data_IF_859424448985
#
_entry.id   IF_859424448985
#
_cell.length_a   1.000
_cell.length_b   1.000
_cell.length_c   1.000
_cell.angle_alpha   90.00
_cell.angle_beta   90.00
_cell.angle_gamma   90.00
#
_symmetry.space_group_name_H-M   'P 1'
#
loop_
_entity.id
_entity.type
_entity.pdbx_description
1 polymer ?
#
# COMPACT_ATOMS: atom_id res chain seq x y z
N UNK A 1 -36.37 -25.09 -52.49
CA UNK A 1 -35.88 -25.43 -51.01
C UNK A 1 -34.83 -24.77 -50.47
N UNK A 2 -35.26 -23.63 -50.22
CA UNK A 2 -34.18 -22.46 -49.27
C UNK A 2 -34.30 -22.61 -47.57
N UNK A 3 -32.92 -23.28 -47.34
CA UNK A 3 -32.62 -23.56 -45.86
C UNK A 3 -32.69 -21.55 -44.86
N UNK A 4 -33.59 -22.43 -44.12
CA UNK A 4 -33.57 -21.03 -43.06
C UNK A 4 -31.81 -20.73 -42.45
N UNK A 5 -31.16 -19.26 -42.42
CA UNK A 5 -30.45 -19.01 -42.07
C UNK A 5 -30.14 -18.83 -40.69
N UNK A 6 -29.38 -20.17 -39.76
CA UNK A 6 -29.32 -20.22 -38.33
C UNK A 6 -28.83 -18.39 -37.94
N UNK A 7 -29.22 -17.86 -36.96
CA UNK A 7 -28.92 -16.99 -36.55
C UNK A 7 -28.28 -17.24 -34.89
N UNK A 8 -27.19 -16.97 -35.09
CA UNK A 8 -26.23 -17.55 -33.83
C UNK A 8 -26.42 -15.90 -32.95
N UNK A 9 -27.19 -16.24 -31.89
CA UNK A 9 -27.25 -15.62 -31.08
C UNK A 9 -25.98 -15.56 -30.16
N UNK A 10 -24.88 -14.34 -30.52
CA UNK A 10 -23.90 -14.02 -29.46
C UNK A 10 -24.27 -13.99 -27.81
N UNK A 11 -23.61 -14.94 -26.26
CA UNK A 11 -24.68 -14.96 -25.80
C UNK A 11 -23.62 -13.13 -25.43
N UNK A 12 -24.72 -12.30 -24.68
CA UNK A 12 -24.02 -10.95 -24.04
C UNK A 12 -23.33 -11.50 -23.09
N UNK A 13 -22.15 -10.42 -22.72
CA UNK A 13 -21.03 -10.64 -21.26
C UNK A 13 -21.72 -10.81 -19.94
N UNK A 14 -22.18 -11.81 -19.56
CA UNK A 14 -22.42 -11.96 -17.94
C UNK A 14 -22.07 -10.52 -17.44
N UNK A 15 -22.73 -9.80 -16.75
CA UNK A 15 -22.32 -8.49 -15.74
C UNK A 15 -21.47 -9.33 -14.77
N UNK A 16 -20.38 -9.28 -14.73
CA UNK A 16 -19.62 -9.74 -13.64
C UNK A 16 -20.16 -8.61 -12.10
N UNK A 17 -21.24 -9.45 -11.05
CA UNK A 17 -21.39 -8.30 -9.97
C UNK A 17 -19.96 -8.19 -9.51
N UNK A 18 -20.16 -6.19 -9.65
CA UNK A 18 -18.66 -5.95 -8.61
C UNK A 18 -18.71 -6.03 -7.21
N UNK A 19 -17.78 -7.05 -6.46
CA UNK A 19 -17.89 -7.44 -5.66
C UNK A 19 -18.41 -6.13 -4.40
N UNK A 20 -18.82 -6.23 -3.11
CA UNK A 20 -20.04 -5.14 -2.61
C UNK A 20 -18.48 -4.72 -2.12
N UNK A 21 -18.80 -3.33 -1.84
CA UNK A 21 -17.79 -2.49 -1.37
C UNK A 21 -17.63 -2.43 -0.04
N UNK A 22 -16.98 -2.31 0.84
CA UNK A 22 -16.94 -1.99 1.68
C UNK A 22 -17.04 -0.44 2.65
N UNK A 23 -18.15 -0.14 2.87
CA UNK A 23 -18.56 1.15 4.06
C UNK A 23 -17.80 1.76 4.08
N UNK A 24 -17.21 3.15 3.84
CA UNK A 24 -16.86 3.97 4.83
C UNK A 24 -16.95 4.27 6.08
N UNK A 25 -18.00 4.08 6.47
CA UNK A 25 -18.30 3.98 7.94
C UNK A 25 -18.61 2.85 8.95
N UNK A 26 -17.73 2.09 7.98
CA UNK A 26 -18.07 0.58 8.78
C UNK A 26 -16.36 -0.01 8.73
N UNK A 27 -15.32 0.97 8.46
CA UNK A 27 -14.14 0.29 8.20
C UNK A 27 -13.19 0.67 9.22
N UNK A 28 -13.01 2.43 8.99
CA UNK A 28 -12.36 2.60 9.97
C UNK A 28 -10.70 2.99 9.72
N UNK A 29 -10.00 2.27 8.65
CA UNK A 29 -8.89 1.52 8.48
C UNK A 29 -8.21 3.39 8.68
N UNK A 30 -8.21 4.19 7.58
CA UNK A 30 -7.99 5.42 7.29
C UNK A 30 -7.72 6.18 8.50
N UNK A 31 -8.52 6.11 9.42
CA UNK A 31 -8.47 6.46 10.85
C UNK A 31 -7.72 6.25 11.90
N UNK A 32 -7.01 5.26 10.91
CA UNK A 32 -5.76 4.49 12.36
C UNK A 32 -4.26 4.86 12.13
N UNK A 33 -4.11 5.51 11.15
CA UNK A 33 -2.61 6.13 10.73
C UNK A 33 -3.00 7.95 9.96
N UNK A 34 -1.59 8.24 9.88
CA UNK A 34 -1.56 9.73 9.61
C UNK A 34 -0.46 9.36 8.30
N UNK A 35 -0.75 9.11 7.02
CA UNK A 35 -0.02 9.28 5.87
C UNK A 35 0.25 10.68 5.53
N UNK A 36 1.63 10.48 4.79
CA UNK A 36 2.39 11.84 4.49
C UNK A 36 3.29 11.96 3.38
N UNK A 37 3.28 12.07 2.10
CA UNK A 37 3.96 11.78 1.02
C UNK A 37 5.38 11.98 1.05
N UNK A 38 6.46 10.70 0.80
CA UNK A 38 8.09 11.08 1.05
C UNK A 38 8.79 11.40 -0.80
N UNK A 39 9.90 11.67 -0.69
CA UNK A 39 10.60 10.91 -2.05
C UNK A 39 11.08 9.73 -1.97
N UNK A 40 10.61 9.41 -3.37
CA UNK A 40 11.11 8.14 -3.45
C UNK A 40 13.11 7.75 -3.13
N UNK A 41 13.56 6.62 -2.76
CA UNK A 41 14.90 6.63 -2.42
C UNK A 41 15.98 6.57 -4.08
N UNK A 42 16.02 7.32 -4.45
CA UNK A 42 16.55 7.91 -5.35
C UNK A 42 17.99 8.28 -5.35
N UNK A 43 18.29 8.90 -4.18
CA UNK A 43 19.74 9.73 -3.49
C UNK A 43 19.66 9.07 -2.37
N UNK A 44 20.96 9.61 -1.72
CA UNK A 44 21.34 8.30 -0.49
C UNK A 44 20.71 9.95 0.64
N UNK A 45 20.46 10.84 0.65
CA UNK A 45 19.77 11.98 1.29
C UNK A 45 18.28 11.25 1.72
N UNK A 46 17.79 10.83 0.41
CA UNK A 46 16.01 10.56 0.73
C UNK A 46 16.28 9.12 1.22
N UNK A 47 17.39 7.87 1.27
CA UNK A 47 17.10 6.86 1.47
C UNK A 47 17.32 6.64 3.02
N UNK A 48 18.53 7.96 3.49
CA UNK A 48 18.58 8.56 5.26
C UNK A 48 17.25 8.74 5.65
N UNK A 49 16.55 9.54 5.20
CA UNK A 49 15.80 10.04 5.73
C UNK A 49 14.65 8.93 5.51
N UNK A 50 14.34 7.51 4.56
CA UNK A 50 13.42 6.57 4.73
C UNK A 50 14.41 6.01 6.08
N UNK A 51 14.87 5.45 6.20
CA UNK A 51 16.21 4.99 7.53
C UNK A 51 15.65 5.39 9.29
N UNK A 52 15.71 6.89 9.12
CA UNK A 52 15.28 7.80 10.51
C UNK A 52 13.97 7.66 10.43
N UNK A 53 12.94 7.38 9.56
CA UNK A 53 11.72 7.01 9.96
C UNK A 53 11.37 5.43 9.91
N UNK A 54 12.27 4.60 10.07
CA UNK A 54 11.88 3.54 10.18
C UNK A 54 13.04 2.94 11.54
N UNK A 55 13.35 4.09 12.16
CA UNK A 55 14.22 3.61 13.23
C UNK A 55 13.36 4.34 14.15
N UNK A 56 11.81 4.55 14.37
CA UNK A 56 10.97 5.07 14.89
C UNK A 56 9.40 3.88 15.18
N UNK A 57 9.30 3.45 16.38
CA UNK A 57 8.54 2.83 16.52
C UNK A 57 7.01 2.80 16.24
N UNK A 58 5.98 2.17 15.98
CA UNK A 58 4.74 2.90 15.17
C UNK A 58 5.04 3.77 13.76
N UNK A 59 5.89 3.43 12.93
CA UNK A 59 6.44 4.62 11.98
C UNK A 59 6.77 2.87 10.87
N UNK A 60 6.02 3.18 9.95
CA UNK A 60 6.04 2.52 8.59
C UNK A 60 5.75 3.08 7.23
N UNK A 61 6.74 2.76 5.85
CA UNK A 61 6.87 3.54 4.91
C UNK A 61 6.26 2.55 4.11
N UNK A 62 5.19 3.28 3.23
CA UNK A 62 4.66 2.02 2.61
C UNK A 62 4.99 2.72 1.05
N UNK A 63 4.49 2.10 -0.16
CA UNK A 63 4.94 2.24 -1.35
C UNK A 63 3.50 1.74 -2.06
N UNK A 64 2.94 2.57 -3.27
CA UNK A 64 1.78 2.13 -3.89
C UNK A 64 1.83 1.59 -4.80
N UNK A 65 0.77 0.75 -5.14
CA UNK A 65 0.78 -0.06 -7.12
C UNK A 65 1.59 0.97 -7.92
N UNK A 66 1.30 2.32 -7.76
CA UNK A 66 1.73 3.61 -8.84
C UNK A 66 3.31 3.82 -8.70
N UNK A 67 3.91 3.54 -7.34
CA UNK A 67 4.90 3.48 -6.96
C UNK A 67 4.96 5.26 -6.38
N UNK A 68 4.26 5.70 -5.77
CA UNK A 68 4.86 6.74 -4.47
C UNK A 68 4.86 6.13 -3.74
N UNK A 69 5.77 7.19 -3.07
CA UNK A 69 6.04 6.63 -1.27
C UNK A 69 5.85 7.62 -0.03
N UNK A 70 5.36 7.10 0.70
CA UNK A 70 4.80 7.39 1.83
C UNK A 70 5.25 7.02 3.36
N UNK A 71 5.40 7.84 4.18
CA UNK A 71 5.42 7.90 5.20
C UNK A 71 4.22 7.54 6.44
N UNK A 72 3.98 6.53 6.98
CA UNK A 72 2.63 6.24 7.96
C UNK A 72 2.58 6.33 9.49
N UNK A 73 2.61 6.89 10.32
CA UNK A 73 2.28 6.97 11.90
C UNK A 73 1.12 6.20 12.12
N UNK A 74 1.44 5.76 12.84
CA UNK A 74 0.05 4.70 13.72
C UNK A 74 -0.86 6.03 14.48
N UNK A 75 -1.28 6.53 14.39
CA UNK A 75 -2.62 7.64 15.38
C UNK A 75 -3.39 7.31 14.95
N UNK A 76 -4.23 6.47 15.76
CA UNK A 76 -6.24 6.70 16.04
C UNK A 76 -6.27 8.24 16.37
N UNK A 77 -7.12 7.92 15.42
CA UNK A 77 -8.36 9.54 14.88
C UNK A 77 -8.58 9.42 16.77
N UNK A 78 -8.91 10.76 17.05
CA UNK A 78 -9.90 10.91 18.03
C UNK A 78 -11.31 10.77 18.19
N UNK A 79 -11.48 11.35 16.86
CA UNK A 79 -13.51 11.53 16.75
C UNK A 79 -13.46 10.02 15.84
N UNK A 80 -12.46 8.85 16.22
CA UNK A 80 -12.88 6.93 15.71
C UNK A 80 -13.58 6.46 16.63
N UNK A 81 -15.13 6.30 16.81
CA UNK A 81 -15.63 5.61 17.89
C UNK A 81 -15.26 4.03 18.06
N UNK A 82 -15.74 3.39 18.91
CA UNK A 82 -15.13 1.88 19.13
C UNK A 82 -16.06 1.25 18.30
N UNK A 83 -17.17 1.73 17.29
CA UNK A 83 -17.77 0.90 16.57
C UNK A 83 -17.16 1.32 15.52
N UNK A 84 -16.32 1.93 14.75
CA UNK A 84 -15.21 2.54 13.61
C UNK A 84 -16.26 3.38 12.46
N UNK A 85 -17.06 4.08 13.17
CA UNK A 85 -17.78 5.38 13.29
C UNK A 85 -16.90 6.48 13.15
N UNK A 86 -17.43 7.82 11.87
CA UNK A 86 -16.61 8.87 12.71
C UNK A 86 -17.52 10.05 13.08
N UNK A 87 -16.89 10.36 14.53
CA UNK A 87 -18.04 10.81 15.00
C UNK A 87 -18.42 12.84 15.06
N UNK A 88 -17.59 12.65 13.67
CA UNK A 88 -17.63 14.21 13.18
C UNK A 88 -18.10 13.99 11.86
N UNK A 89 -18.71 13.23 10.95
CA UNK A 89 -18.68 12.67 9.82
C UNK A 89 -19.09 13.50 8.79
N UNK A 90 -20.35 14.32 8.95
CA UNK A 90 -20.39 15.82 8.14
C UNK A 90 -20.00 16.89 8.07
N UNK A 91 -19.02 16.94 9.34
CA UNK A 91 -17.91 17.91 10.02
C UNK A 91 -16.36 17.78 9.42
N UNK A 92 -16.26 16.49 8.77
CA UNK A 92 -14.91 16.02 8.28
C UNK A 92 -13.88 16.95 7.76
N UNK A 93 -12.21 17.34 7.85
CA UNK A 93 -11.81 18.12 7.37
C UNK A 93 -11.94 17.66 5.50
N UNK A 94 -11.22 18.28 5.05
CA UNK A 94 -11.48 18.14 3.35
C UNK A 94 -10.23 16.88 3.04
N UNK A 95 -9.23 16.61 3.39
CA UNK A 95 -8.95 15.47 3.46
C UNK A 95 -9.53 14.32 3.71
N UNK A 96 -10.45 14.15 4.53
CA UNK A 96 -10.96 12.85 4.83
C UNK A 96 -12.16 12.39 3.92
N UNK A 97 -12.71 13.98 3.55
CA UNK A 97 -13.78 13.64 2.46
C UNK A 97 -13.27 13.47 1.01
N UNK A 98 -11.85 13.79 0.98
CA UNK A 98 -11.16 13.38 -0.62
C UNK A 98 -10.99 11.81 -0.69
N UNK A 99 -10.99 11.17 0.36
CA UNK A 99 -11.12 9.46 0.22
C UNK A 99 -12.06 9.10 -0.44
N UNK A 100 -11.66 8.36 -1.80
CA UNK A 100 -12.44 7.75 -1.98
C UNK A 100 -12.93 5.60 -1.98
N UNK A 101 -14.15 5.36 -1.65
CA UNK A 101 -13.97 4.07 -0.77
C UNK A 101 -14.07 3.21 -1.84
N UNK A 102 -13.95 3.55 -3.17
CA UNK A 102 -13.66 2.48 -4.53
C UNK A 102 -12.39 2.68 -5.34
N UNK A 103 -11.35 3.40 -4.15
CA UNK A 103 -9.37 3.14 -4.65
C UNK A 103 -8.73 2.96 -3.19
N UNK A 104 -9.78 2.54 -2.57
CA UNK A 104 -8.81 2.49 -1.07
C UNK A 104 -8.16 1.27 -0.49
N UNK A 105 -7.22 1.33 0.32
CA UNK A 105 -6.44 -0.11 0.57
C UNK A 105 -7.05 -0.76 0.84
N UNK A 106 -8.53 -1.10 1.75
CA UNK A 106 -9.13 -2.14 1.69
C UNK A 106 -10.28 -2.65 0.47
N UNK A 107 -10.57 -2.01 -0.52
CA UNK A 107 -11.62 -1.85 -1.62
C UNK A 107 -11.42 -1.91 -2.77
N UNK A 108 -9.73 -1.80 -3.07
CA UNK A 108 -8.62 -2.00 -4.57
C UNK A 108 -7.78 -3.17 -3.78
N UNK A 109 -8.45 -4.36 -3.89
CA UNK A 109 -6.97 -4.92 -4.52
C UNK A 109 -6.19 -5.38 -5.20
N UNK A 110 -5.95 -4.45 -5.92
CA UNK A 110 -5.40 -4.68 -7.20
C UNK A 110 -3.91 -3.73 -7.01
N UNK A 111 -3.48 -2.96 -5.47
CA UNK A 111 -2.23 -2.85 -5.61
C UNK A 111 -1.50 -3.29 -4.96
N UNK A 112 -0.50 -3.64 -6.07
CA UNK A 112 1.08 -4.28 -5.69
C UNK A 112 1.60 -3.12 -4.93
N UNK A 113 1.36 -3.30 -3.59
CA UNK A 113 2.25 -2.35 -2.32
C UNK A 113 3.35 -3.07 -1.74
N UNK A 114 4.60 -1.92 -1.13
CA UNK A 114 5.25 -2.14 -0.70
C UNK A 114 5.32 -1.98 0.92
N UNK A 115 5.21 -2.43 2.02
CA UNK A 115 5.50 -1.98 3.19
C UNK A 115 6.71 -2.56 3.73
N UNK A 116 7.34 -1.57 4.77
CA UNK A 116 8.51 -1.62 5.23
C UNK A 116 7.96 -0.91 6.44
N UNK A 117 8.64 -1.74 7.63
CA UNK A 117 8.45 -1.30 8.78
C UNK A 117 9.69 -1.91 9.78
N UNK A 118 10.78 -2.46 9.42
CA UNK A 118 11.88 -2.38 9.46
C UNK A 118 12.98 -1.72 9.27
N UNK A 119 13.79 -0.78 9.26
CA UNK A 119 14.70 -0.93 8.45
C UNK A 119 15.89 -1.62 7.81
N UNK A 120 15.92 -3.07 8.30
CA UNK A 120 16.50 -4.00 8.02
C UNK A 120 16.06 -4.76 6.66
N UNK A 121 14.53 -4.50 6.32
CA UNK A 121 13.64 -4.73 5.13
C UNK A 121 13.87 -3.80 4.29
N UNK A 122 14.27 -2.68 4.76
CA UNK A 122 14.45 -1.39 3.91
C UNK A 122 15.77 -1.47 3.12
N UNK A 123 16.96 -1.52 3.75
CA UNK A 123 18.31 -1.75 3.56
C UNK A 123 18.56 -3.21 2.46
N UNK A 124 17.75 -4.01 2.79
CA UNK A 124 17.66 -5.38 1.84
C UNK A 124 16.99 -5.10 0.66
N UNK A 125 15.88 -4.29 0.47
CA UNK A 125 15.39 -3.80 -0.66
C UNK A 125 16.05 -3.19 -1.33
N UNK A 126 16.97 -1.86 -1.08
CA UNK A 126 17.91 -0.78 -1.34
C UNK A 126 19.11 -1.49 -1.65
N UNK A 127 19.26 -2.81 -1.18
CA UNK A 127 20.98 -3.56 -1.87
C UNK A 127 20.15 -3.96 -3.58
N UNK A 128 19.54 -4.50 -3.34
CA UNK A 128 18.77 -5.43 -4.14
C UNK A 128 17.94 -4.59 -5.78
N UNK A 129 17.75 -3.26 -4.87
CA UNK A 129 17.09 -2.75 -6.26
C UNK A 129 17.49 -1.28 -6.55
N UNK A 130 18.72 -0.67 -5.60
CA UNK A 130 19.73 0.33 -5.76
C UNK A 130 20.52 0.05 -4.99
N UNK A 131 21.53 -0.45 -5.71
CA UNK A 131 22.85 -1.13 -4.85
C UNK A 131 23.62 0.47 -5.17
N UNK A 132 23.97 1.10 -6.03
CA UNK A 132 24.65 2.43 -6.17
C UNK A 132 24.35 3.50 -4.83
N UNK A 133 23.03 3.91 -4.06
CA UNK A 133 22.68 4.24 -3.58
C UNK A 133 22.97 3.34 -2.11
N UNK A 134 22.68 2.15 -2.26
CA UNK A 134 22.81 1.52 -0.49
C UNK A 134 24.82 1.53 -0.34
N UNK A 135 24.98 1.52 -1.13
CA UNK A 135 26.26 1.40 -1.06
C UNK A 135 27.01 2.87 -0.12
N UNK A 136 26.38 3.68 -0.78
CA UNK A 136 26.55 5.58 -0.54
C UNK A 136 25.79 5.89 1.31
N UNK A 137 24.92 4.95 1.42
CA UNK A 137 24.42 4.85 2.50
C UNK A 137 24.62 4.22 3.70
N UNK A 138 24.96 2.90 3.05
CA UNK A 138 25.99 1.65 3.98
C UNK A 138 27.25 2.28 4.90
N UNK A 139 28.29 3.22 3.64
CA UNK A 139 29.50 3.33 4.34
C UNK A 139 29.27 4.47 5.36
N UNK A 140 28.43 5.42 5.35
CA UNK A 140 28.32 6.66 6.34
C UNK A 140 27.28 6.75 7.11
N UNK A 141 26.50 5.87 6.74
CA UNK A 141 24.94 5.75 7.96
C UNK A 141 24.41 5.04 8.86
N UNK A 142 24.56 4.05 8.26
CA UNK A 142 23.96 2.59 8.52
C UNK A 142 24.79 2.08 9.84
N UNK A 143 24.37 1.89 10.81
CA UNK A 143 25.09 1.11 12.01
C UNK A 143 25.57 -0.53 11.49
N UNK A 144 26.68 -1.21 11.99
CA UNK A 144 27.03 -2.63 11.44
C UNK A 144 25.78 -3.55 11.76
N UNK A 145 25.08 -3.36 12.90
CA UNK A 145 23.88 -4.10 13.36
C UNK A 145 22.69 -4.03 12.52
N UNK A 146 22.12 -3.20 11.90
CA UNK A 146 21.34 -3.05 10.57
C UNK A 146 21.76 -3.08 9.70
N UNK A 147 23.04 -3.93 9.37
CA UNK A 147 23.33 -3.90 7.57
C UNK A 147 22.57 -5.71 7.29
N UNK A 148 22.00 -5.55 6.17
CA UNK A 148 21.74 -6.68 5.95
C UNK A 148 22.53 -8.01 5.53
N UNK A 149 22.23 -9.06 6.34
CA UNK A 149 23.11 -10.49 6.06
C UNK A 149 23.04 -11.10 4.87
N UNK A 150 23.75 -11.61 4.32
CA UNK A 150 23.63 -12.08 2.86
C UNK A 150 21.97 -12.97 2.55
N UNK A 151 21.46 -13.34 3.58
CA UNK A 151 20.35 -14.20 3.80
C UNK A 151 18.61 -13.04 3.76
N UNK A 152 19.28 -11.71 4.27
CA UNK A 152 17.90 -11.03 4.26
C UNK A 152 17.57 -10.34 3.07
N UNK A 153 16.11 -11.49 3.13
CA UNK A 153 15.48 -10.78 1.46
C UNK A 153 14.85 -9.42 1.75
N UNK A 154 14.40 -8.80 0.65
CA UNK A 154 13.73 -8.08 0.86
C UNK A 154 12.15 -7.97 0.70
N UNK A 155 10.88 -7.37 1.29
CA UNK A 155 10.09 -7.48 1.45
C UNK A 155 9.49 -7.78 0.10
N UNK A 156 8.36 -8.91 0.17
CA UNK A 156 7.83 -9.50 -1.07
C UNK A 156 6.63 -8.19 -1.80
N UNK A 157 6.35 -7.65 -2.86
CA UNK A 157 4.87 -7.28 -3.26
C UNK A 157 4.07 -8.41 -2.51
N UNK A 158 3.00 -7.53 -2.07
CA UNK A 158 1.82 -7.80 -1.77
C UNK A 158 0.75 -7.72 -2.59
N UNK A 159 0.91 -8.82 -3.69
CA UNK A 159 -0.01 -9.15 -4.85
C UNK A 159 -1.46 -9.78 -3.89
N UNK A 160 -2.46 -9.24 -4.85
CA UNK A 160 -3.64 -10.17 -4.08
C UNK A 160 -3.55 -11.40 -4.64
N UNK A 161 -3.96 -12.58 -4.20
CA UNK A 161 -3.83 -13.80 -4.11
C UNK A 161 -5.01 -13.87 -5.88
N UNK A 162 -5.00 -14.05 -7.14
CA UNK A 162 -6.32 -14.36 -8.06
C UNK A 162 -6.50 -15.89 -7.39
N UNK A 163 -7.46 -15.76 -6.30
CA UNK A 163 -8.49 -16.70 -6.59
C UNK A 163 -9.23 -17.70 -7.95
N UNK A 164 -7.91 -18.49 -7.83
CA UNK A 164 -8.20 -19.56 -8.87
C UNK A 164 -9.98 -20.05 -8.49
N UNK A 165 -10.55 -19.91 -9.21
CA UNK A 165 -11.98 -19.80 -9.07
C UNK A 165 -12.18 -21.45 -10.22
N UNK A 166 -11.47 -22.39 -9.54
CA UNK A 166 -11.94 -23.99 -10.33
C UNK A 166 -13.40 -24.15 -10.37
N UNK A 167 -13.67 -23.86 -11.48
CA UNK A 167 -14.72 -23.96 -12.15
C UNK A 167 -15.50 -25.79 -12.35
#
# INVERSE_FOLDING_TARGET
MSEPRRTSRIPLPVRQEKPELVECTSCGQCCTYVGIGINAPSRPRYATDILWYLYHENVYVYVDGVGEWSVHFEARCRNLGEDLRCGVYLERPHICRGFDNRSCEVNDPVHDSLTFRDPREFLAWLRERKPGVYVKVADGFVPQALRPTARARAPRRTGARRGRIEG
#
